data_IF_479848188735
#
_entry.id   IF_479848188735
#
_cell.length_a   1.000
_cell.length_b   1.000
_cell.length_c   1.000
_cell.angle_alpha   90.00
_cell.angle_beta   90.00
_cell.angle_gamma   90.00
#
_symmetry.space_group_name_H-M   'P 1'
#
loop_
_entity.id
_entity.type
_entity.pdbx_description
1 polymer ?
#
# COMPACT_ATOMS: atom_id res chain seq x y z
N UNK A 1 16.84 -23.30 22.75
CA UNK A 1 16.58 -22.16 22.16
C UNK A 1 18.02 -20.99 22.08
N UNK A 2 18.88 -21.76 21.75
CA UNK A 2 20.01 -20.89 21.43
C UNK A 2 20.14 -20.78 20.06
N UNK A 3 19.18 -21.40 19.23
CA UNK A 3 19.26 -21.38 17.82
C UNK A 3 17.96 -19.93 16.87
N UNK A 4 17.01 -19.67 17.78
CA UNK A 4 16.71 -18.27 17.31
C UNK A 4 17.48 -17.10 17.29
N UNK A 5 18.17 -16.82 18.35
CA UNK A 5 19.42 -15.49 17.86
C UNK A 5 20.05 -15.66 16.34
N UNK A 6 20.50 -17.16 15.88
CA UNK A 6 21.33 -17.31 15.25
C UNK A 6 20.61 -16.89 14.28
N UNK A 7 18.88 -17.68 13.74
CA UNK A 7 18.05 -17.34 12.71
C UNK A 7 17.97 -15.95 12.63
N UNK A 8 17.45 -15.32 13.28
CA UNK A 8 17.31 -13.79 12.91
C UNK A 8 18.51 -13.15 12.34
N UNK A 9 19.79 -13.23 12.72
CA UNK A 9 21.07 -12.56 12.83
C UNK A 9 21.26 -12.73 11.51
N UNK A 10 20.87 -13.99 10.57
CA UNK A 10 21.07 -14.34 9.50
C UNK A 10 19.83 -14.01 8.62
N UNK A 11 18.63 -13.06 9.00
CA UNK A 11 17.48 -13.21 8.35
C UNK A 11 17.69 -11.82 8.25
N UNK A 12 17.75 -11.12 9.17
CA UNK A 12 17.71 -9.31 9.23
C UNK A 12 18.36 -8.64 7.47
N UNK A 13 20.07 -9.17 7.84
CA UNK A 13 20.36 -8.67 6.56
C UNK A 13 20.06 -8.58 5.22
N UNK A 14 19.18 -9.85 4.89
CA UNK A 14 18.01 -10.52 3.32
C UNK A 14 16.68 -9.76 3.95
N UNK A 15 16.30 -9.32 4.73
CA UNK A 15 15.28 -8.38 4.88
C UNK A 15 15.30 -7.05 5.52
N UNK A 16 16.48 -6.73 5.54
CA UNK A 16 16.66 -5.11 5.34
C UNK A 16 16.52 -4.28 4.34
N UNK A 17 16.64 -4.97 3.36
CA UNK A 17 16.78 -4.13 1.44
C UNK A 17 14.93 -4.18 1.25
N UNK A 18 14.47 -5.29 1.36
CA UNK A 18 12.73 -5.42 1.00
C UNK A 18 12.27 -4.50 2.43
N UNK A 19 12.39 -4.73 3.30
CA UNK A 19 11.61 -3.56 4.74
C UNK A 19 12.02 -2.03 4.06
N UNK A 20 13.17 -1.66 3.77
CA UNK A 20 13.08 -0.48 2.92
C UNK A 20 12.76 0.15 1.75
N UNK A 21 12.52 -1.10 0.99
CA UNK A 21 11.80 -0.72 -0.08
C UNK A 21 9.96 -0.63 0.61
N UNK A 22 9.55 -1.14 1.37
CA UNK A 22 8.40 -0.82 2.17
C UNK A 22 7.73 0.32 2.52
N UNK A 23 9.01 0.54 3.48
CA UNK A 23 9.08 1.87 4.38
C UNK A 23 9.06 3.21 3.04
N UNK A 24 9.69 2.65 2.28
CA UNK A 24 9.72 4.17 1.22
C UNK A 24 8.43 3.74 0.38
N UNK A 25 7.45 3.02 0.22
CA UNK A 25 6.32 3.18 -0.47
C UNK A 25 5.31 3.07 0.19
N UNK A 26 5.24 2.85 1.74
CA UNK A 26 4.36 3.87 2.86
C UNK A 26 4.38 4.90 3.05
N UNK A 27 5.67 5.42 2.78
CA UNK A 27 5.60 6.72 2.83
C UNK A 27 5.21 7.46 2.04
N UNK A 28 5.41 7.16 0.82
CA UNK A 28 5.26 7.87 -0.85
C UNK A 28 3.52 7.94 -0.56
N UNK A 29 2.98 6.64 0.28
CA UNK A 29 1.38 6.67 -0.29
C UNK A 29 0.60 7.52 0.63
N UNK A 30 1.52 7.15 1.84
CA UNK A 30 1.15 8.76 3.25
C UNK A 30 0.90 10.00 2.67
N UNK A 31 2.16 10.67 2.26
CA UNK A 31 2.54 11.52 1.58
C UNK A 31 1.28 12.23 0.36
N UNK A 32 1.22 11.15 -0.33
CA UNK A 32 0.28 11.11 -1.77
C UNK A 32 -1.70 11.27 -1.36
N UNK A 33 -1.23 10.54 -0.13
CA UNK A 33 -2.94 10.54 0.44
C UNK A 33 -3.18 12.41 1.24
N UNK A 34 -2.18 12.45 2.28
CA UNK A 34 -1.77 14.39 2.26
C UNK A 34 -1.69 15.28 1.38
N UNK A 35 -1.00 15.25 -0.32
CA UNK A 35 -1.43 16.08 -0.86
C UNK A 35 -2.88 15.86 -1.54
N UNK A 36 -3.21 15.21 -1.58
CA UNK A 36 -4.84 15.06 -1.72
C UNK A 36 -5.87 15.99 -0.85
N UNK A 37 -5.53 15.82 -0.05
CA UNK A 37 -6.06 16.70 1.54
C UNK A 37 -7.08 15.69 2.24
N UNK A 38 -6.73 14.16 1.58
CA UNK A 38 -7.48 13.26 2.22
C UNK A 38 -7.25 12.94 4.02
N UNK A 39 -8.55 12.95 4.94
CA UNK A 39 -7.75 12.22 6.04
C UNK A 39 -7.19 10.73 6.42
N UNK A 40 -6.30 11.36 7.53
CA UNK A 40 -5.52 10.13 7.74
C UNK A 40 -6.47 8.75 8.20
N UNK A 41 -7.57 8.88 8.76
CA UNK A 41 -8.57 7.94 8.83
C UNK A 41 -8.66 6.94 7.56
N UNK A 42 -8.62 8.13 6.32
CA UNK A 42 -8.80 6.81 4.94
C UNK A 42 -7.77 6.75 4.45
N UNK A 43 -6.60 6.85 4.98
CA UNK A 43 -5.29 6.04 4.99
C UNK A 43 -5.14 5.14 5.37
N UNK A 44 -5.35 4.86 7.02
CA UNK A 44 -5.53 3.62 7.62
C UNK A 44 -6.52 2.93 7.35
N UNK A 45 -7.34 3.05 6.96
CA UNK A 45 -8.35 2.08 6.38
C UNK A 45 -8.00 1.36 4.93
N UNK A 46 -8.00 2.37 4.17
CA UNK A 46 -7.21 1.50 2.87
C UNK A 46 -6.00 1.35 2.76
N UNK A 47 -5.35 1.08 3.86
CA UNK A 47 -4.14 0.14 3.99
C UNK A 47 -4.45 -1.03 5.03
N UNK A 48 -5.43 -1.39 5.58
CA UNK A 48 -5.89 -2.80 6.15
C UNK A 48 -6.61 -3.28 5.41
N UNK A 49 -7.75 -2.50 4.25
CA UNK A 49 -8.87 -3.49 3.45
C UNK A 49 -8.02 -3.34 1.87
N UNK A 50 -7.72 -2.74 1.68
CA UNK A 50 -6.75 -3.03 0.13
C UNK A 50 -5.32 -3.57 0.14
N UNK A 51 -5.21 -4.90 -0.27
CA UNK A 51 -4.40 -6.06 -0.73
C UNK A 51 -3.49 -5.56 -1.56
N UNK A 52 -4.38 -5.13 -2.79
CA UNK A 52 -3.83 -5.33 -4.22
C UNK A 52 -2.91 -3.69 -4.33
N UNK A 53 -1.87 -3.69 -4.09
CA UNK A 53 -1.11 -2.83 -3.70
C UNK A 53 -0.77 -2.04 -4.95
N UNK A 54 -1.25 -2.08 -5.96
CA UNK A 54 -1.51 -1.11 -7.55
C UNK A 54 -2.76 -0.15 -7.39
N UNK A 55 -3.52 -1.06 -7.01
CA UNK A 55 -5.09 -0.30 -6.46
C UNK A 55 -5.21 0.58 -4.91
N UNK A 56 -4.16 0.36 -4.19
CA UNK A 56 -4.06 0.90 -3.33
C UNK A 56 -3.49 2.37 -3.47
N UNK A 57 -2.78 2.77 -4.51
CA UNK A 57 -2.65 3.97 -5.11
C UNK A 57 -2.96 4.39 -6.12
N UNK A 58 -3.94 3.77 -7.05
CA UNK A 58 -5.52 4.17 -7.94
C UNK A 58 -6.85 4.70 -6.81
N UNK A 59 -6.89 4.07 -5.78
CA UNK A 59 -7.59 4.60 -5.05
C UNK A 59 -7.37 6.09 -4.36
N UNK A 60 -6.32 6.19 -4.28
CA UNK A 60 -6.21 7.85 -4.21
C UNK A 60 -6.65 8.81 -5.09
N UNK A 61 -6.69 8.69 -6.38
CA UNK A 61 -7.01 9.50 -7.47
C UNK A 61 -8.38 8.93 -7.66
N UNK A 62 -9.35 7.73 -6.95
CA UNK A 62 -10.28 7.59 -7.27
C UNK A 62 -11.20 8.23 -6.36
N UNK A 63 -10.95 8.25 -4.98
CA UNK A 63 -11.30 9.10 -3.92
C UNK A 63 -11.38 11.08 -4.02
N UNK A 64 -10.38 11.27 -4.91
CA UNK A 64 -9.83 12.18 -5.18
C UNK A 64 -10.86 13.26 -6.50
N UNK A 65 -11.85 11.94 -7.52
CA UNK A 65 -11.97 12.30 -8.32
C UNK A 65 -13.71 12.62 -8.02
N UNK A 66 -14.19 11.92 -6.98
CA UNK A 66 -15.49 12.18 -6.02
C UNK A 66 -16.39 10.75 -6.29
N UNK A 67 -17.52 10.82 -6.76
CA UNK A 67 -18.39 9.80 -6.60
C UNK A 67 -18.80 8.71 -7.76
N UNK A 68 -17.44 8.25 -8.30
CA UNK A 68 -17.53 7.53 -9.64
C UNK A 68 -17.69 6.13 -9.28
N UNK A 69 -18.77 5.16 -8.65
CA UNK A 69 -19.04 3.88 -8.39
C UNK A 69 -18.52 2.70 -9.44
N UNK A 70 -19.32 3.44 -10.99
CA UNK A 70 -18.95 2.53 -12.01
C UNK A 70 -17.49 2.53 -12.75
N UNK A 71 -16.66 3.67 -12.42
CA UNK A 71 -15.18 4.26 -12.54
C UNK A 71 -14.58 3.51 -12.04
N UNK A 72 -14.56 3.26 -10.92
CA UNK A 72 -14.00 2.76 -9.99
C UNK A 72 -13.98 1.20 -9.74
N UNK A 73 -15.57 0.75 -10.26
CA UNK A 73 -15.55 -1.01 -10.47
C UNK A 73 -14.54 -1.09 -11.75
N UNK A 74 -14.98 -1.13 -12.86
CA UNK A 74 -14.05 -0.85 -14.08
C UNK A 74 -12.68 -0.69 -14.29
N UNK A 75 -11.91 0.25 -13.62
CA UNK A 75 -10.88 0.46 -13.07
C UNK A 75 -9.95 -0.56 -12.33
N UNK A 76 -10.71 -0.73 -11.60
CA UNK A 76 -10.63 -1.87 -10.43
C UNK A 76 -10.07 -3.32 -11.52
N UNK A 77 -11.30 -3.49 -12.12
CA UNK A 77 -11.51 -4.81 -12.97
C UNK A 77 -10.39 -4.72 -13.57
N UNK A 78 -10.14 -3.57 -14.80
CA UNK A 78 -8.82 -3.42 -15.51
C UNK A 78 -7.52 -3.73 -15.36
N UNK A 79 -7.27 -2.95 -14.13
CA UNK A 79 -5.75 -3.32 -13.14
C UNK A 79 -5.93 -4.40 -12.73
N UNK A 80 -6.47 -5.05 -12.01
CA UNK A 80 -6.52 -6.63 -11.57
C UNK A 80 -6.41 -7.55 -13.06
N UNK A 81 -7.08 -7.66 -13.76
CA UNK A 81 -7.33 -8.41 -14.75
C UNK A 81 -5.92 -8.70 -15.65
N UNK A 82 -4.89 -8.03 -15.18
CA UNK A 82 -3.42 -8.96 -15.58
C UNK A 82 -2.50 -9.99 -14.74
N UNK A 83 -3.84 -10.42 -13.37
CA UNK A 83 -3.68 -11.57 -12.71
C UNK A 83 -4.42 -12.60 -13.00
#
# INVERSE_FOLDING_TARGET
MKNHKAAIKAALPHTIPILSGYIVLGSAYGILMNSKGIPLIWTIFSSIFIYAGSMQFVTVALLATGFDLIGAFMMTLMVNARH
#
